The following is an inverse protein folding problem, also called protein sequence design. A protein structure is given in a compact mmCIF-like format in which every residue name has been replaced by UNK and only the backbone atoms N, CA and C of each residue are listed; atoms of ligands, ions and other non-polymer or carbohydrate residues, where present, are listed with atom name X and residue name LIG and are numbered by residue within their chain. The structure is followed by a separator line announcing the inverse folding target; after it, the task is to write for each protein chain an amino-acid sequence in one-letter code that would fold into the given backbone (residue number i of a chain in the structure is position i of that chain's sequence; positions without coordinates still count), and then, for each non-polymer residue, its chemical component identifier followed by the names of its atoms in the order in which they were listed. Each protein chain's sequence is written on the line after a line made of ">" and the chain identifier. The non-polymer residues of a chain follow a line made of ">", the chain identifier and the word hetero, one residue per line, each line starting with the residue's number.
data_IF_900009598126
#
_entry.id   IF_900009598126
#
_cell.length_a   1.000
_cell.length_b   1.000
_cell.length_c   1.000
_cell.angle_alpha   90.00
_cell.angle_beta   90.00
_cell.angle_gamma   90.00
#
_symmetry.space_group_name_H-M   'P 1'
#
loop_
_entity.id
_entity.type
_entity.pdbx_description
1 polymer ?
#
# COMPACT_ATOMS: atom_id res chain seq x y z
N UNK A 1 10.18 27.58 -4.34
CA UNK A 1 9.14 26.58 -3.64
C UNK A 1 9.46 25.49 -3.46
N UNK A 2 10.21 25.07 -2.47
CA UNK A 2 10.48 23.70 -2.33
C UNK A 2 9.65 22.28 -3.74
N UNK A 3 10.41 21.62 -3.17
CA UNK A 3 9.35 20.08 -4.35
C UNK A 3 8.43 19.69 -3.14
N UNK A 4 7.38 19.00 -3.63
CA UNK A 4 6.61 18.48 -3.27
C UNK A 4 6.79 17.23 -2.51
N UNK A 5 6.52 16.50 -1.91
CA UNK A 5 6.46 15.17 -0.63
C UNK A 5 6.34 14.42 -1.93
N UNK A 6 5.30 14.16 -2.65
CA UNK A 6 4.88 13.13 -3.70
C UNK A 6 6.75 13.57 -4.56
N UNK A 7 6.90 14.77 -5.04
CA UNK A 7 7.71 14.44 -6.31
C UNK A 7 9.43 14.55 -5.34
N UNK A 8 9.63 14.76 -4.20
CA UNK A 8 10.83 13.80 -3.19
C UNK A 8 10.68 12.06 -3.68
N UNK A 9 9.80 11.84 -3.33
CA UNK A 9 9.30 10.62 -3.11
C UNK A 9 9.60 9.73 -4.64
N UNK A 10 9.23 10.27 -5.00
CA UNK A 10 9.31 9.87 -6.73
C UNK A 10 10.60 9.67 -7.22
N UNK A 11 11.25 10.81 -7.05
CA UNK A 11 12.68 11.04 -7.58
C UNK A 11 13.52 9.78 -6.95
N UNK A 12 13.38 9.61 -5.41
CA UNK A 12 13.95 8.72 -4.32
C UNK A 12 13.71 7.06 -5.23
N UNK A 13 12.49 6.65 -5.46
CA UNK A 13 12.09 5.77 -5.68
C UNK A 13 12.99 5.21 -7.36
N UNK A 14 12.20 6.28 -7.92
CA UNK A 14 13.10 5.89 -9.59
C UNK A 14 14.14 6.38 -9.25
N UNK A 15 15.77 6.47 -8.40
CA UNK A 15 16.58 6.33 -8.18
C UNK A 15 17.04 5.09 -7.27
N UNK A 16 16.60 4.33 -6.87
CA UNK A 16 16.62 3.08 -6.01
C UNK A 16 15.85 2.17 -6.31
N UNK A 17 15.39 2.05 -7.68
CA UNK A 17 14.36 1.15 -8.04
C UNK A 17 14.80 -0.26 -8.08
N UNK A 18 15.80 -0.38 -8.77
CA UNK A 18 16.58 -1.81 -9.15
C UNK A 18 17.51 -2.46 -7.35
N UNK A 19 17.50 -1.30 -6.74
CA UNK A 19 18.15 -2.13 -5.40
C UNK A 19 16.87 -2.03 -4.61
N UNK A 20 15.83 -1.35 -4.55
CA UNK A 20 14.68 -1.31 -3.79
C UNK A 20 13.82 -3.19 -4.00
N UNK A 21 14.07 -3.26 -5.70
CA UNK A 21 13.67 -4.27 -5.80
C UNK A 21 14.30 -6.07 -5.01
N UNK A 22 15.69 -5.80 -5.17
CA UNK A 22 16.40 -6.91 -4.67
C UNK A 22 16.37 -6.67 -3.09
N UNK A 23 16.09 -5.71 -2.02
CA UNK A 23 16.22 -5.85 -0.83
C UNK A 23 14.56 -6.24 -0.51
N UNK A 24 13.70 -5.77 -1.20
CA UNK A 24 12.29 -6.11 -1.00
C UNK A 24 11.83 -7.91 -0.99
N UNK A 25 12.87 -8.57 -2.44
CA UNK A 25 12.61 -9.87 -2.62
C UNK A 25 13.65 -10.71 -1.20
N UNK A 26 13.97 -10.21 -0.29
CA UNK A 26 15.14 -10.28 0.41
C UNK A 26 14.39 -10.63 2.18
N UNK A 27 13.25 -9.79 1.89
CA UNK A 27 12.81 -9.68 3.69
C UNK A 27 11.06 -10.38 3.81
N UNK A 28 11.00 -10.50 5.37
CA UNK A 28 10.12 -11.14 5.25
C UNK A 28 9.65 -9.75 6.16
N UNK A 29 7.75 -9.79 5.75
CA UNK A 29 7.08 -9.06 5.50
C UNK A 29 5.62 -9.53 5.83
N UNK A 30 4.63 -8.29 6.52
CA UNK A 30 3.55 -8.72 6.84
C UNK A 30 2.89 -8.53 5.86
N UNK A 31 2.86 -8.39 4.31
CA UNK A 31 2.22 -7.46 2.94
C UNK A 31 1.69 -9.08 2.52
N UNK A 32 2.42 -10.19 3.05
CA UNK A 32 1.69 -11.58 2.04
C UNK A 32 0.43 -11.98 3.42
N UNK A 33 0.66 -12.05 4.21
CA UNK A 33 -0.51 -12.50 5.39
C UNK A 33 -1.89 -11.57 5.52
N UNK A 34 -1.46 -10.29 5.20
CA UNK A 34 -2.53 -8.95 5.06
C UNK A 34 -3.25 -9.08 4.01
N UNK A 35 -2.39 -9.07 2.61
CA UNK A 35 -3.04 -9.58 1.49
C UNK A 35 -3.94 -11.07 1.45
N UNK A 36 -3.90 -12.34 2.21
CA UNK A 36 -4.28 -13.00 2.09
C UNK A 36 -5.84 -12.98 2.94
N UNK A 37 -5.49 -11.89 4.01
CA UNK A 37 -6.70 -11.70 4.75
C UNK A 37 -8.47 -10.86 3.60
N UNK A 38 -7.32 -9.88 2.41
CA UNK A 38 -8.31 -9.41 1.58
C UNK A 38 -8.63 -10.35 0.72
N UNK A 39 -7.98 -11.76 0.29
CA UNK A 39 -8.36 -12.09 -0.86
C UNK A 39 -9.08 -13.47 -0.02
N UNK A 40 -9.26 -13.95 1.37
CA UNK A 40 -10.01 -14.43 1.86
C UNK A 40 -11.59 -14.05 2.01
N UNK A 41 -11.26 -12.65 2.16
CA UNK A 41 -12.93 -11.59 2.18
C UNK A 41 -13.64 -11.59 1.03
N UNK A 42 -12.33 -11.24 -0.35
CA UNK A 42 -12.90 -11.98 -1.36
C UNK A 42 -13.86 -13.00 -1.78
N UNK A 43 -13.10 -14.46 -1.57
CA UNK A 43 -13.45 -15.03 -1.75
C UNK A 43 -14.71 -15.96 -0.67
N UNK A 44 -15.37 -14.87 0.28
CA UNK A 44 -16.30 -14.96 1.56
C UNK A 44 -17.82 -14.10 0.53
N UNK A 45 -17.34 -13.16 -0.02
CA UNK A 45 -17.93 -12.07 -0.55
C UNK A 45 -18.55 -12.03 -2.34
N UNK A 46 -17.77 -12.84 -3.09
CA UNK A 46 -18.00 -13.28 -4.54
C UNK A 46 -18.28 -14.71 -4.81
N UNK A 47 -19.73 -14.48 -5.59
CA UNK A 47 -20.26 -15.65 -5.84
C UNK A 47 -19.73 -16.32 -6.74
N UNK A 48 -19.27 -18.03 -6.63
CA UNK A 48 -18.37 -18.47 -7.89
C UNK A 48 -19.10 -18.70 -9.00
N UNK A 49 -20.98 -17.82 -8.72
CA UNK A 49 -21.81 -18.19 -10.04
C UNK A 49 -21.22 -17.32 -11.62
N UNK A 50 -20.60 -16.13 -10.93
CA UNK A 50 -20.65 -15.33 -11.67
C UNK A 50 -19.28 -15.34 -12.93
N UNK A 51 -18.16 -16.10 -12.73
CA UNK A 51 -17.07 -16.57 -13.22
C UNK A 51 -16.16 -15.50 -13.74
N UNK A 52 -16.49 -13.99 -13.25
CA UNK A 52 -15.85 -12.84 -13.00
C UNK A 52 -14.68 -12.63 -12.07
N UNK A 53 -13.45 -12.66 -11.97
CA UNK A 53 -12.02 -12.50 -11.83
C UNK A 53 -12.57 -11.39 -10.98
N UNK A 54 -12.29 -11.23 -9.32
CA UNK A 54 -12.01 -10.61 -8.55
C UNK A 54 -11.08 -9.39 -8.60
N UNK A 55 -11.44 -8.07 -8.69
CA UNK A 55 -10.87 -6.96 -9.08
C UNK A 55 -10.26 -6.00 -7.54
N UNK A 56 -9.10 -6.01 -7.82
CA UNK A 56 -7.86 -5.74 -7.22
C UNK A 56 -7.45 -4.54 -7.58
N UNK A 57 -7.15 -3.20 -6.59
CA UNK A 57 -6.42 -2.27 -6.33
C UNK A 57 -5.27 -2.60 -5.73
N UNK A 58 -4.07 -2.23 -6.18
CA UNK A 58 -2.67 -2.20 -5.42
C UNK A 58 -1.93 -0.58 -5.46
N UNK A 59 -1.53 0.12 -4.53
CA UNK A 59 -1.67 1.21 -4.48
C UNK A 59 -0.01 1.07 -4.20
N UNK A 60 0.96 1.76 -4.74
CA UNK A 60 2.32 1.76 -4.49
C UNK A 60 2.87 0.43 -4.86
N UNK A 61 2.71 -0.16 -5.77
CA UNK A 61 3.22 -1.43 -6.37
C UNK A 61 4.48 -2.00 -6.63
N UNK A 62 5.14 -1.04 -6.34
CA UNK A 62 6.58 -0.84 -6.54
C UNK A 62 6.89 -1.80 -7.99
N UNK A 63 8.29 -2.91 -7.49
CA UNK A 63 8.30 -3.49 -9.06
C UNK A 63 7.56 -4.99 -9.13
N UNK A 64 6.13 -4.71 -8.46
CA UNK A 64 5.08 -5.88 -8.84
C UNK A 64 5.27 -7.11 -8.13
N UNK A 65 6.34 -7.06 -7.32
CA UNK A 65 6.57 -8.29 -6.24
C UNK A 65 6.45 -7.89 -4.83
N UNK A 66 6.06 -8.58 -3.91
CA UNK A 66 5.75 -9.84 -4.10
C UNK A 66 4.13 -9.47 -4.82
N UNK A 67 3.70 -8.71 -3.79
CA UNK A 67 1.92 -8.61 -3.72
C UNK A 67 1.33 -8.14 -5.27
N UNK A 68 1.43 -7.54 -6.17
CA UNK A 68 1.55 -7.99 -7.38
C UNK A 68 1.49 -9.57 -7.94
N UNK A 69 2.22 -9.68 -7.81
CA UNK A 69 2.37 -11.28 -8.56
C UNK A 69 1.36 -12.01 -7.35
N UNK A 70 1.27 -11.79 -6.36
CA UNK A 70 0.35 -12.74 -5.67
C UNK A 70 -0.64 -12.70 -6.18
N UNK A 71 -1.36 -11.46 -5.95
CA UNK A 71 -2.91 -11.12 -6.53
C UNK A 71 -3.11 -11.99 -7.62
N UNK A 72 -2.08 -11.72 -8.92
CA UNK A 72 -2.47 -12.65 -9.87
C UNK A 72 -2.54 -13.52 -10.11
N UNK A 73 -1.32 -14.56 -9.11
CA UNK A 73 -1.58 -15.89 -9.43
C UNK A 73 -2.87 -16.56 -8.28
N UNK A 74 -3.45 -15.61 -8.03
CA UNK A 74 -4.90 -15.97 -7.14
C UNK A 74 -5.83 -16.00 -8.19
N UNK A 75 -5.67 -15.58 -9.32
CA UNK A 75 -6.73 -15.44 -10.19
C UNK A 75 -7.25 -13.69 -10.47
N UNK A 76 -6.45 -12.73 -9.56
CA UNK A 76 -7.36 -11.82 -9.25
C UNK A 76 -7.15 -11.01 -11.02
N UNK A 77 -7.59 -9.86 -11.21
CA UNK A 77 -7.77 -8.76 -12.25
C UNK A 77 -7.43 -7.59 -11.37
N UNK A 78 -5.42 -7.45 -11.21
CA UNK A 78 -4.96 -6.07 -10.75
C UNK A 78 -4.76 -5.05 -11.30
N UNK A 79 -5.36 -3.76 -11.19
CA UNK A 79 -4.72 -2.24 -11.38
C UNK A 79 -3.35 -1.99 -10.30
N UNK A 80 -2.36 -1.54 -10.72
CA UNK A 80 -1.02 -1.86 -9.63
C UNK A 80 -0.78 0.12 -9.83
N UNK A 81 -0.97 0.85 -9.07
CA UNK A 81 -0.32 2.16 -9.27
C UNK A 81 1.23 1.93 -8.58
N UNK A 82 1.72 2.90 -8.99
CA UNK A 82 3.10 3.40 -8.56
C UNK A 82 3.22 4.97 -8.92
N UNK A 83 3.84 5.79 -7.73
CA UNK A 83 4.40 6.96 -8.50
C UNK A 83 5.46 7.18 -9.12
N UNK A 84 6.80 6.23 -8.86
CA UNK A 84 8.12 5.45 -9.55
C UNK A 84 7.73 4.91 -10.89
N UNK A 85 8.00 5.83 -12.21
CA UNK A 85 8.16 5.17 -13.46
C UNK A 85 8.90 4.18 -13.61
N UNK A 86 10.37 3.97 -12.66
CA UNK A 86 11.37 3.30 -13.00
C UNK A 86 10.43 1.88 -12.32
N UNK A 87 10.06 1.60 -11.33
CA UNK A 87 9.34 0.40 -10.33
C UNK A 87 8.01 0.02 -11.69
N UNK A 88 7.71 0.75 -12.14
CA UNK A 88 6.25 0.33 -12.85
C UNK A 88 7.05 -0.49 -14.14
N UNK A 89 8.50 0.09 -14.64
CA UNK A 89 9.26 -0.43 -15.85
C UNK A 89 9.71 -1.73 -15.12
N UNK A 90 9.90 -2.40 -14.45
CA UNK A 90 10.05 -3.22 -13.69
C UNK A 90 9.09 -4.22 -13.58
N UNK A 91 8.03 -3.91 -12.59
CA UNK A 91 6.67 -4.44 -12.52
C UNK A 91 6.31 -4.61 -14.36
N UNK A 92 6.25 -3.82 -15.08
CA UNK A 92 5.58 -4.39 -16.84
C UNK A 92 6.31 -6.07 -16.78
N UNK A 93 7.81 -6.21 -16.45
CA UNK A 93 8.24 -7.45 -17.07
C UNK A 93 7.68 -8.46 -16.31
N UNK A 94 7.54 -8.10 -14.66
CA UNK A 94 7.22 -8.97 -13.89
C UNK A 94 5.22 -9.66 -14.21
N UNK A 95 4.94 -8.86 -14.03
CA UNK A 95 3.19 -8.92 -13.82
C UNK A 95 2.73 -7.98 -15.10
N UNK A 96 2.88 -8.68 -16.12
CA UNK A 96 2.38 -8.26 -17.41
C UNK A 96 0.99 -7.81 -17.92
N UNK A 97 0.52 -9.05 -17.20
CA UNK A 97 -1.16 -9.48 -17.11
C UNK A 97 -1.72 -7.86 -16.14
N UNK A 98 -0.95 -7.41 -15.34
CA UNK A 98 -1.38 -6.37 -14.53
C UNK A 98 -1.99 -4.93 -15.51
N UNK A 99 -2.69 -4.21 -15.09
CA UNK A 99 -3.59 -3.02 -15.30
C UNK A 99 -2.03 -1.63 -14.66
N UNK A 100 -1.27 -1.56 -14.92
CA UNK A 100 -0.09 -0.13 -14.70
C UNK A 100 -0.55 0.71 -14.32
N UNK A 101 -0.83 1.31 -13.04
CA UNK A 101 -1.25 3.21 -13.22
C UNK A 101 -0.08 4.05 -12.97
N UNK A 102 0.78 4.68 -13.83
CA UNK A 102 1.78 5.80 -13.29
C UNK A 102 0.83 7.09 -12.83
N UNK A 103 1.89 7.51 -11.49
CA UNK A 103 1.74 8.83 -10.97
C UNK A 103 0.86 8.83 -9.73
N UNK A 104 0.80 10.09 -9.17
CA UNK A 104 0.11 10.41 -8.03
C UNK A 104 -1.11 9.79 -7.38
N UNK A 105 -0.97 8.34 -6.59
CA UNK A 105 -1.97 7.94 -5.77
C UNK A 105 -3.40 8.60 -5.81
N UNK A 106 -3.06 9.97 -5.12
CA UNK A 106 -4.49 10.99 -5.04
C UNK A 106 -5.05 11.89 -6.20
N UNK A 107 -4.62 11.67 -7.40
CA UNK A 107 -4.90 11.69 -8.64
C UNK A 107 -5.71 10.47 -9.51
N UNK A 108 -5.80 9.44 -8.53
CA UNK A 108 -6.39 8.57 -9.39
C UNK A 108 -8.07 8.64 -8.89
N UNK A 109 -9.03 8.23 -10.19
CA UNK A 109 -10.16 8.20 -10.01
C UNK A 109 -10.93 7.50 -10.25
N UNK A 110 -11.63 6.67 -9.94
CA UNK A 110 -12.01 5.07 -10.22
C UNK A 110 -13.80 5.43 -10.01
N UNK A 111 -14.40 4.61 -11.03
CA UNK A 111 -15.98 4.31 -10.55
C UNK A 111 -16.13 4.38 -8.59
N UNK A 112 -17.62 4.52 -7.62
CA UNK A 112 -17.22 4.14 -6.69
C UNK A 112 -18.12 2.58 -6.55
N UNK A 113 -17.17 1.78 -6.08
CA UNK A 113 -18.07 0.31 -6.24
C UNK A 113 -17.06 -0.86 -7.02
N UNK A 114 -16.00 0.14 -8.09
CA UNK A 114 -15.28 -0.88 -8.96
C UNK A 114 -14.24 -2.17 -8.15
N UNK A 115 -13.68 -1.91 -7.01
CA UNK A 115 -13.31 -3.13 -6.80
C UNK A 115 -13.92 -3.77 -5.41
N UNK A 116 -13.05 -5.26 -5.66
CA UNK A 116 -13.61 -6.45 -4.50
C UNK A 116 -12.15 -6.34 -3.23
N UNK A 117 -11.28 -5.65 -3.41
CA UNK A 117 -10.42 -5.25 -2.47
C UNK A 117 -9.36 -3.98 -3.14
N UNK A 118 -8.72 -3.91 -1.69
CA UNK A 118 -7.63 -2.82 -2.27
C UNK A 118 -6.51 -3.18 -0.89
N UNK A 119 -4.84 -2.97 -1.66
CA UNK A 119 -4.21 -3.27 -1.03
C UNK A 119 -2.81 -1.83 -0.93
N UNK A 120 -2.42 -1.07 -0.05
CA UNK A 120 -1.31 -0.41 -0.34
C UNK A 120 -0.16 -0.66 1.23
N UNK A 121 1.09 -1.58 0.38
CA UNK A 121 2.07 -1.25 1.87
C UNK A 121 3.20 -0.47 1.67
N UNK A 122 3.62 0.21 2.56
CA UNK A 122 4.72 1.16 2.65
C UNK A 122 4.41 1.89 1.55
N UNK A 123 3.40 2.80 1.65
CA UNK A 123 3.25 3.77 0.52
C UNK A 123 2.17 4.81 0.73
N UNK A 124 0.94 4.68 1.55
CA UNK A 124 0.10 6.14 2.16
C UNK A 124 0.83 6.96 2.79
N UNK A 125 2.14 6.19 4.01
CA UNK A 125 2.46 7.12 4.87
C UNK A 125 3.74 8.24 4.22
N UNK A 126 3.94 8.05 3.01
CA UNK A 126 4.24 9.08 1.79
C UNK A 126 3.48 10.14 1.41
N UNK A 127 2.66 10.34 2.16
CA UNK A 127 1.66 11.19 1.82
C UNK A 127 1.68 12.05 3.22
N UNK A 128 1.06 13.42 2.78
CA UNK A 128 0.67 14.63 3.85
C UNK A 128 0.12 13.80 4.64
N UNK A 129 -0.12 14.70 5.81
CA UNK A 129 -0.99 14.08 6.93
C UNK A 129 -3.11 14.31 6.59
N UNK A 130 -3.08 15.23 6.23
CA UNK A 130 -4.34 15.83 5.65
C UNK A 130 -4.71 15.02 4.28
N UNK A 131 -3.99 14.63 3.61
CA UNK A 131 -3.84 13.62 2.31
C UNK A 131 -4.32 12.40 2.49
N UNK A 132 -3.35 11.69 3.34
CA UNK A 132 -4.00 10.21 4.14
C UNK A 132 -5.52 10.42 4.48
N UNK A 133 -6.02 11.07 5.04
CA UNK A 133 -7.72 10.98 5.50
C UNK A 133 -8.88 11.20 4.04
N UNK A 134 -7.64 11.99 3.31
CA UNK A 134 -8.52 12.07 1.64
C UNK A 134 -8.01 10.58 0.81
N UNK A 135 -7.12 9.85 0.68
CA UNK A 135 -6.74 9.16 0.13
C UNK A 135 -7.72 7.70 0.69
N UNK A 136 -8.02 7.53 1.79
CA UNK A 136 -8.64 6.73 2.68
C UNK A 136 -10.13 6.46 2.05
N UNK A 137 -10.57 7.87 2.46
CA UNK A 137 -11.86 8.39 1.84
C UNK A 137 -12.44 8.03 -0.22
N UNK A 138 -11.28 8.07 -0.42
CA UNK A 138 -11.54 7.82 -1.72
C UNK A 138 -11.18 5.90 -1.95
N UNK A 139 -10.54 5.53 -1.54
CA UNK A 139 -10.35 4.05 -1.40
C UNK A 139 -11.76 3.57 -1.02
N UNK A 140 -12.37 4.36 0.51
CA UNK A 140 -13.49 3.80 0.51
C UNK A 140 -14.66 3.84 -0.50
N UNK A 141 -14.85 4.56 -1.08
CA UNK A 141 -15.65 5.23 -2.04
C UNK A 141 -15.60 4.11 -3.26
N UNK A 142 -14.10 3.33 -3.75
CA UNK A 142 -13.83 2.72 -4.41
C UNK A 142 -14.48 1.48 -4.58
N UNK A 143 -14.45 0.76 -3.06
CA UNK A 143 -14.34 -0.53 -2.94
C UNK A 143 -15.73 -0.82 -2.72
N UNK A 144 -16.22 -2.16 -3.13
CA UNK A 144 -17.55 -2.64 -3.24
C UNK A 144 -17.93 -2.83 -1.57
N UNK A 145 -19.36 -2.36 -1.55
CA UNK A 145 -19.74 -3.10 0.26
C UNK A 145 -19.21 -4.19 0.49
N UNK A 146 -18.74 -4.17 1.96
CA UNK A 146 -18.28 -5.72 2.47
C UNK A 146 -17.40 -5.60 1.99
N UNK A 147 -16.39 -5.29 0.92
CA UNK A 147 -14.91 -5.55 0.70
C UNK A 147 -13.72 -4.74 1.80
N UNK A 148 -12.30 -4.92 1.66
CA UNK A 148 -11.68 -4.80 2.32
C UNK A 148 -10.77 -4.35 2.17
N UNK A 149 -9.91 -3.67 2.44
CA UNK A 149 -8.57 -2.62 2.51
C UNK A 149 -7.70 -3.24 3.55
N UNK A 150 -6.28 -3.52 3.17
CA UNK A 150 -5.24 -3.95 4.13
C UNK A 150 -4.03 -3.02 3.38
N UNK A 151 -3.16 -2.13 4.15
CA UNK A 151 -2.67 -1.40 4.40
C UNK A 151 -1.38 -1.16 5.36
N UNK A 152 -0.83 -0.23 5.47
CA UNK A 152 0.06 0.01 6.82
C UNK A 152 0.56 1.01 6.78
N UNK A 153 0.43 1.69 8.08
CA UNK A 153 1.06 3.10 8.35
C UNK A 153 2.31 3.00 9.35
N UNK A 154 2.96 4.68 9.50
CA UNK A 154 4.17 4.65 10.38
C UNK A 154 3.54 4.86 11.75
N UNK A 155 4.43 4.90 12.28
CA UNK A 155 3.70 4.63 14.10
C UNK A 155 3.94 5.80 14.58
N UNK A 156 4.80 6.98 14.37
CA UNK A 156 5.37 8.30 14.67
C UNK A 156 4.07 9.37 14.08
N UNK A 157 4.22 10.01 15.96
CA UNK A 157 2.89 11.27 15.45
C UNK A 157 3.69 12.62 15.27
N UNK A 158 4.18 12.35 13.92
CA UNK A 158 5.04 13.53 13.30
C UNK A 158 4.43 13.73 11.83
N UNK A 159 4.01 15.44 12.32
CA UNK A 159 2.71 15.65 10.46
C UNK A 159 4.27 15.97 9.23
N UNK A 160 5.22 16.21 9.62
CA UNK A 160 6.56 15.96 8.17
C UNK A 160 7.96 15.40 9.01
N UNK A 161 7.96 14.25 8.27
CA UNK A 161 9.56 13.65 8.24
C UNK A 161 10.10 13.82 7.28
N UNK A 162 11.72 14.51 7.16
CA UNK A 162 12.24 14.74 6.50
C UNK A 162 13.33 13.72 6.53
N UNK A 163 14.01 12.97 5.70
CA UNK A 163 14.56 12.43 6.04
C UNK A 163 15.66 11.53 4.85
N UNK A 164 16.44 11.00 5.12
CA UNK A 164 17.41 10.38 3.43
C UNK A 164 16.72 8.37 3.78
N UNK A 165 16.99 8.06 2.58
CA UNK A 165 16.35 6.31 2.77
C UNK A 165 17.56 6.09 1.04
N UNK A 166 18.06 5.33 1.69
CA UNK A 166 19.19 4.89 0.89
C UNK A 166 20.13 5.95 -0.07
N UNK A 167 20.56 6.84 0.74
CA UNK A 167 21.44 7.99 0.23
C UNK A 167 20.31 9.29 -0.14
N UNK A 168 19.24 9.03 -0.50
CA UNK A 168 18.20 10.07 -1.65
C UNK A 168 17.13 10.46 -0.55
N UNK A 169 16.79 11.84 -0.61
CA UNK A 169 15.84 12.39 0.61
C UNK A 169 14.51 11.52 0.43
N UNK A 170 13.77 11.92 1.35
CA UNK A 170 12.21 11.03 1.24
C UNK A 170 11.63 11.74 2.36
N UNK A 171 10.37 12.11 1.94
CA UNK A 171 8.96 12.36 2.61
C UNK A 171 7.75 11.10 3.03
N UNK A 172 8.56 11.03 4.65
CA UNK A 172 6.77 10.63 5.68
C UNK A 172 6.14 11.47 6.35
N UNK A 173 4.87 11.11 6.68
CA UNK A 173 4.02 11.35 7.63
C UNK A 173 3.16 10.74 8.63
N UNK A 174 2.91 10.68 9.37
CA UNK A 174 2.45 9.31 10.36
C UNK A 174 1.37 10.42 11.58
N UNK A 175 -0.08 9.94 11.94
CA UNK A 175 -0.72 10.35 13.46
C UNK A 175 -0.28 9.06 14.04
N UNK A 176 -0.34 9.44 15.46
CA UNK A 176 -0.58 8.39 16.57
C UNK A 176 -1.15 6.99 16.23
N UNK A 177 -1.00 6.16 17.01
CA UNK A 177 -1.34 5.01 16.54
C UNK A 177 -2.89 5.18 16.90
N UNK A 178 -2.98 5.65 17.31
CA UNK A 178 -4.97 5.04 18.23
C UNK A 178 -5.47 6.82 17.04
N UNK A 179 -5.08 7.71 16.75
CA UNK A 179 -5.53 8.55 15.78
C UNK A 179 -5.49 8.16 14.48
N UNK A 180 -4.79 7.11 14.23
CA UNK A 180 -4.90 6.67 12.54
C UNK A 180 -5.97 5.43 12.81
N UNK A 181 -5.62 4.80 13.74
CA UNK A 181 -6.92 3.70 13.81
C UNK A 181 -8.62 4.59 13.96
N UNK A 182 -8.68 5.65 14.40
CA UNK A 182 -9.44 6.64 14.55
C UNK A 182 -10.19 7.10 13.30
N UNK A 183 -9.15 7.50 12.78
CA UNK A 183 -9.23 8.09 11.24
C UNK A 183 -9.86 7.27 9.98
N UNK A 184 -9.73 5.64 10.20
CA UNK A 184 -10.25 4.52 9.62
C UNK A 184 -11.36 4.56 9.92
N UNK A 185 -11.67 4.86 11.25
CA UNK A 185 -13.08 4.64 11.45
C UNK A 185 -14.20 5.45 11.35
N UNK A 186 -13.65 7.01 11.22
CA UNK A 186 -14.25 8.30 10.33
C UNK A 186 -15.28 8.05 9.44
N UNK A 187 -13.65 7.78 8.45
CA UNK A 187 -14.32 7.90 7.13
C UNK A 187 -14.83 6.35 6.76
N UNK A 188 -15.38 5.66 7.65
CA UNK A 188 -16.63 5.01 7.25
C UNK A 188 -16.05 3.35 7.00
N UNK A 189 -15.05 2.77 7.64
CA UNK A 189 -14.25 1.51 7.73
C UNK A 189 -14.34 1.12 9.26
N UNK A 190 -14.99 -0.50 9.37
CA UNK A 190 -14.72 -1.07 10.52
C UNK A 190 -13.25 -1.48 10.49
N UNK A 191 -12.59 -1.40 11.17
CA UNK A 191 -11.34 -1.87 11.34
C UNK A 191 -11.42 -3.32 12.06
N UNK A 192 -11.17 -4.33 11.25
CA UNK A 192 -11.28 -5.82 11.53
C UNK A 192 -10.04 -6.31 12.80
N UNK A 193 -8.84 -5.71 12.05
CA UNK A 193 -7.34 -5.76 12.65
C UNK A 193 -6.33 -4.41 12.54
N UNK A 194 -5.93 -4.45 13.83
CA UNK A 194 -4.94 -3.19 13.72
C UNK A 194 -3.81 -3.56 14.72
N UNK A 195 -2.73 -3.52 14.18
CA UNK A 195 -1.28 -4.33 14.88
C UNK A 195 -0.11 -3.50 14.62
N UNK A 196 0.77 -3.27 15.73
CA UNK A 196 2.13 -3.01 15.62
C UNK A 196 2.63 -3.77 15.32
N UNK A 197 3.65 -3.83 14.64
CA UNK A 197 4.75 -5.23 14.22
C UNK A 197 6.13 -4.08 13.62
N UNK A 198 7.07 -4.48 14.46
CA UNK A 198 8.66 -4.69 14.49
C UNK A 198 8.67 -4.70 12.87
N UNK A 199 9.33 -4.55 11.97
CA UNK A 199 9.61 -4.60 10.49
C UNK A 199 10.54 -6.09 10.77
N UNK A 200 10.43 -7.08 9.89
CA UNK A 200 11.31 -8.00 9.90
C UNK A 200 11.15 -9.05 11.01
N UNK A 201 10.34 -9.19 11.50
CA UNK A 201 9.87 -9.83 13.37
C UNK A 201 10.74 -9.54 14.12
N UNK A 202 11.41 -8.15 14.45
CA UNK A 202 12.37 -7.70 14.93
C UNK A 202 13.78 -8.50 14.79
N UNK A 203 13.66 -9.33 13.67
CA UNK A 203 15.18 -9.69 13.41
C UNK A 203 16.00 -9.08 12.06
N UNK A 204 15.75 -7.84 11.85
CA UNK A 204 16.62 -7.26 10.89
C UNK A 204 17.83 -7.15 11.59
N UNK A 205 18.87 -7.24 10.24
CA UNK A 205 20.59 -6.60 11.14
C UNK A 205 20.45 -5.02 11.02
N UNK A 206 21.41 -5.07 12.02
CA UNK A 206 21.57 -3.60 12.60
C UNK A 206 21.73 -2.49 11.33
N UNK A 207 22.41 -3.00 10.10
CA UNK A 207 22.50 -1.93 9.00
C UNK A 207 21.16 -2.11 7.93
N UNK A 208 20.17 -2.48 8.48
CA UNK A 208 18.95 -2.72 7.44
C UNK A 208 18.73 -1.44 7.52
N UNK A 209 17.43 -0.69 6.63
CA UNK A 209 17.04 1.00 6.81
C UNK A 209 15.94 0.17 7.76
N UNK A 210 14.98 -0.43 7.67
CA UNK A 210 14.41 -0.78 8.93
C UNK A 210 14.53 -1.05 10.17
N UNK A 211 15.30 -0.83 10.27
CA UNK A 211 15.76 -2.34 11.56
C UNK A 211 15.50 -0.89 12.74
N UNK A 212 14.38 -2.04 13.93
CA UNK A 212 14.02 -1.13 14.84
C UNK A 212 12.65 -0.39 14.43
N UNK A 213 12.54 -0.56 13.37
CA UNK A 213 10.89 0.42 12.98
C UNK A 213 10.05 -0.19 13.04
N UNK A 214 8.51 0.30 13.36
CA UNK A 214 7.46 -0.21 13.98
C UNK A 214 6.50 0.14 13.18
N UNK A 215 5.75 -0.52 12.17
CA UNK A 215 4.00 0.08 11.18
C UNK A 215 3.09 -0.38 12.33
N UNK A 216 2.22 0.22 11.92
CA UNK A 216 0.61 0.09 12.27
C UNK A 216 0.12 -0.77 10.86
N UNK A 217 0.01 -1.50 11.17
CA UNK A 217 -0.60 -2.67 9.92
C UNK A 217 -2.26 -2.92 10.22
N UNK A 218 -3.13 -2.66 8.92
CA UNK A 218 -4.45 -2.59 8.96
C UNK A 218 -4.97 -3.65 8.09
N UNK A 219 -6.22 -3.78 8.54
CA UNK A 219 -7.07 -4.28 7.70
C UNK A 219 -8.45 -4.06 8.36
N UNK A 220 -9.54 -3.51 7.56
CA UNK A 220 -10.68 -2.91 7.55
C UNK A 220 -11.57 -2.75 6.51
N UNK A 221 -12.58 -3.19 6.94
CA UNK A 221 -13.72 -3.44 6.26
C UNK A 221 -15.07 -2.31 5.57
N UNK A 222 -14.86 -2.11 4.62
CA UNK A 222 -16.41 -1.04 3.93
C UNK A 222 -17.56 -1.70 4.60
N UNK A 223 -18.20 -1.07 5.30
CA UNK A 223 -20.02 -1.01 5.81
C UNK A 223 -20.52 -1.35 4.58
#
# INVERSE_FOLDING_TARGET
>A
MGETPQKVVEQAYDSIAGWYLAWVEGQNSPRESYTEKVLQNVAATTSPSTGSKPRILELGAGAGVPITRMLLDRGAEVVANDISTEQLKLAAARCPEATLVAGDMLALDFAPASFDGVVGFYSIFHLPRAEQKTMLAKIHAWLKPGAMLAFNLATMDEEEIHGEFMGHGMFWSSYAVADSVTMVKEVGFEAVDAEELEAGDGKLAEDDPDFGVKFLWIAARKK
#
